data_IF_798261216008
#
_entry.id   IF_798261216008
#
_cell.length_a   1.000
_cell.length_b   1.000
_cell.length_c   1.000
_cell.angle_alpha   90.00
_cell.angle_beta   90.00
_cell.angle_gamma   90.00
#
_symmetry.space_group_name_H-M   'P 1'
#
loop_
_entity.id
_entity.type
_entity.pdbx_description
1 polymer ?
#
# COMPACT_ATOMS: atom_id res chain seq x y z
N UNK A 1 -0.09 -8.20 -2.67
CA UNK A 1 1.18 -7.17 -3.74
C UNK A 1 1.05 -6.26 -2.18
N UNK A 2 0.67 -5.63 -1.21
CA UNK A 2 0.97 -5.22 0.17
C UNK A 2 1.87 -5.91 0.72
N UNK A 3 1.48 -7.32 0.65
CA UNK A 3 2.64 -8.05 0.90
C UNK A 3 4.09 -8.37 0.44
N UNK A 4 4.03 -8.29 -0.52
CA UNK A 4 5.07 -8.37 -1.82
C UNK A 4 6.12 -7.06 -1.64
N UNK A 5 5.17 -6.49 -1.58
CA UNK A 5 6.16 -5.38 -1.16
C UNK A 5 7.05 -4.74 -0.05
N UNK A 6 6.39 -5.32 1.08
CA UNK A 6 6.68 -5.78 2.27
C UNK A 6 8.07 -6.60 2.04
N UNK A 7 7.45 -8.04 1.83
CA UNK A 7 9.09 -8.71 1.70
C UNK A 7 9.86 -8.31 0.83
N UNK A 8 9.59 -7.50 -0.23
CA UNK A 8 10.73 -6.53 -0.92
C UNK A 8 11.65 -5.79 0.31
N UNK A 9 11.05 -4.68 0.58
CA UNK A 9 11.21 -3.76 1.30
C UNK A 9 12.49 -4.78 2.56
N UNK A 10 11.89 -5.66 3.18
CA UNK A 10 12.70 -6.68 4.09
C UNK A 10 13.92 -6.88 3.41
N UNK A 11 14.10 -7.57 2.17
CA UNK A 11 15.11 -8.18 1.22
C UNK A 11 15.63 -6.75 1.04
N UNK A 12 15.54 -5.83 1.07
CA UNK A 12 16.36 -4.61 0.11
C UNK A 12 16.75 -4.67 -1.09
N UNK A 13 15.46 -5.19 -1.55
CA UNK A 13 14.96 -5.24 -3.11
C UNK A 13 14.53 -3.92 -3.77
N UNK A 14 14.81 -2.75 -3.17
CA UNK A 14 14.29 -1.33 -3.28
C UNK A 14 13.85 -0.93 -4.73
N UNK A 15 15.01 -1.56 -5.56
CA UNK A 15 14.24 -1.33 -7.04
C UNK A 15 12.87 -2.18 -7.02
N UNK A 16 13.03 -3.27 -7.12
CA UNK A 16 11.61 -4.24 -7.21
C UNK A 16 10.45 -3.86 -6.87
N UNK A 17 10.44 -3.21 -5.48
CA UNK A 17 9.89 -2.79 -4.71
C UNK A 17 9.08 -1.52 -5.13
N UNK A 18 9.91 -0.32 -5.72
CA UNK A 18 9.78 0.89 -6.08
C UNK A 18 8.39 0.55 -7.47
N UNK A 19 8.52 -0.55 -8.27
CA UNK A 19 8.47 -0.91 -9.28
C UNK A 19 6.53 -1.18 -8.75
N UNK A 20 6.33 -1.66 -7.55
CA UNK A 20 4.99 -2.25 -7.16
C UNK A 20 4.11 -0.49 -6.52
N UNK A 21 4.79 0.67 -6.56
CA UNK A 21 4.57 2.07 -6.00
C UNK A 21 3.39 2.81 -7.29
N UNK A 22 3.47 3.77 -6.28
CA UNK A 22 3.02 4.92 -7.59
C UNK A 22 3.49 6.12 -7.99
N UNK A 23 5.18 6.02 -7.61
CA UNK A 23 6.10 6.37 -8.55
C UNK A 23 6.03 7.91 -7.67
N UNK A 24 5.25 8.33 -6.71
CA UNK A 24 5.08 9.59 -6.80
C UNK A 24 5.38 10.12 -4.69
N UNK A 25 5.65 11.25 -4.73
CA UNK A 25 6.33 11.91 -3.27
C UNK A 25 6.35 11.30 -2.12
N UNK A 26 4.96 10.50 -2.04
CA UNK A 26 4.88 9.54 -0.46
C UNK A 26 5.49 8.19 -0.76
N UNK A 27 5.94 7.68 -1.94
CA UNK A 27 7.04 6.57 -1.68
C UNK A 27 8.30 6.90 -2.43
N UNK A 28 8.46 8.56 -2.68
CA UNK A 28 9.67 8.59 -3.27
C UNK A 28 9.43 8.83 -4.82
N UNK A 29 9.99 9.15 -5.40
CA UNK A 29 10.57 9.38 -7.39
C UNK A 29 11.83 8.54 -7.61
N UNK A 30 11.95 7.79 -6.50
CA UNK A 30 13.48 7.26 -7.35
C UNK A 30 13.44 5.69 -6.52
N UNK A 31 14.22 4.72 -6.50
CA UNK A 31 14.42 3.85 -5.37
C UNK A 31 15.11 4.09 -4.66
N UNK A 32 15.66 4.93 -4.59
CA UNK A 32 16.91 5.33 -3.85
C UNK A 32 16.42 6.50 -2.38
N UNK A 33 15.12 7.28 -3.38
CA UNK A 33 14.24 7.71 -2.22
C UNK A 33 13.44 6.82 -1.24
N UNK A 34 13.13 6.05 -2.24
CA UNK A 34 12.45 4.68 -1.70
C UNK A 34 12.84 4.12 0.01
N UNK A 35 14.33 3.77 -0.49
CA UNK A 35 15.61 3.53 0.51
C UNK A 35 15.12 4.16 1.54
N UNK A 36 15.62 5.50 1.40
CA UNK A 36 15.88 6.87 2.53
C UNK A 36 14.45 6.85 2.99
N UNK A 37 13.38 6.67 2.73
CA UNK A 37 11.94 6.87 3.66
C UNK A 37 12.00 5.42 4.06
N UNK A 38 12.41 4.32 3.43
CA UNK A 38 12.18 2.96 4.13
C UNK A 38 12.85 2.74 5.22
N UNK A 39 14.40 3.49 5.38
CA UNK A 39 14.81 3.22 6.83
C UNK A 39 14.12 4.19 7.79
N UNK A 40 13.62 5.07 7.90
CA UNK A 40 12.76 5.91 8.78
C UNK A 40 11.34 5.14 8.98
N UNK A 41 10.47 4.58 8.15
CA UNK A 41 9.16 3.97 8.10
C UNK A 41 9.47 2.43 8.49
N UNK A 42 10.09 1.90 8.04
CA UNK A 42 10.12 0.07 8.11
C UNK A 42 10.69 -0.02 9.38
N UNK A 43 9.71 -0.68 10.25
CA UNK A 43 9.93 -1.52 11.10
C UNK A 43 9.64 -3.12 11.11
N UNK A 44 10.20 -3.95 11.98
CA UNK A 44 9.94 -5.45 11.59
C UNK A 44 8.20 -5.34 12.05
N UNK A 45 7.73 -6.07 11.13
CA UNK A 45 6.17 -6.74 11.24
C UNK A 45 6.31 -8.14 11.59
N UNK A 46 5.07 -8.42 12.30
CA UNK A 46 4.96 -9.90 12.11
C UNK A 46 3.80 -10.70 11.24
N UNK A 47 3.06 -10.44 11.40
CA UNK A 47 1.38 -10.73 10.91
C UNK A 47 0.39 -9.24 10.27
N UNK A 48 -0.74 -9.76 9.49
CA UNK A 48 -1.42 -8.74 9.04
C UNK A 48 -2.68 -8.83 9.84
N UNK A 49 -3.29 -7.27 10.35
CA UNK A 49 -3.94 -7.26 11.76
C UNK A 49 -5.53 -7.05 10.69
N UNK A 50 -5.35 -5.64 9.49
CA UNK A 50 -6.62 -5.51 9.15
C UNK A 50 -6.26 -4.89 7.53
N UNK A 51 -8.21 -4.31 7.19
CA UNK A 51 -7.66 -3.66 5.78
C UNK A 51 -9.01 -3.52 6.19
N UNK A 52 -8.65 -1.76 5.36
CA UNK A 52 -9.42 -0.80 5.48
C UNK A 52 -9.61 0.19 4.28
N UNK A 53 -11.10 0.70 3.34
CA UNK A 53 -12.27 0.28 3.97
C UNK A 53 -12.35 -1.52 3.56
N UNK A 54 -13.47 -2.14 4.41
CA UNK A 54 -13.94 -3.44 4.03
C UNK A 54 -15.09 -3.10 3.08
N UNK A 55 -14.73 -3.03 1.96
CA UNK A 55 -15.39 -3.64 1.22
C UNK A 55 -16.40 -4.71 0.81
N UNK A 56 -17.47 -4.46 1.53
CA UNK A 56 -18.78 -5.79 1.27
C UNK A 56 -18.99 -5.76 -0.11
N UNK A 57 -19.19 -7.26 -0.50
CA UNK A 57 -19.70 -7.42 -2.16
C UNK A 57 -20.97 -6.39 -2.10
N UNK A 58 -21.80 -5.92 -1.46
CA UNK A 58 -23.15 -5.48 -1.71
C UNK A 58 -22.37 -4.02 -2.00
N UNK A 59 -21.68 -3.49 -1.46
CA UNK A 59 -21.02 -1.78 -1.98
C UNK A 59 -20.61 -1.77 -3.29
N UNK A 60 -19.60 -2.59 -3.34
CA UNK A 60 -19.03 -2.72 -4.92
C UNK A 60 -20.18 -3.22 -5.58
N UNK A 61 -20.76 -3.68 -5.84
CA UNK A 61 -21.72 -3.93 -7.08
C UNK A 61 -22.67 -2.56 -7.29
N UNK A 62 -23.53 -2.65 -6.14
CA UNK A 62 -24.38 -1.29 -6.08
C UNK A 62 -23.44 0.18 -6.65
N UNK A 63 -22.10 0.11 -6.63
CA UNK A 63 -21.28 1.46 -7.16
C UNK A 63 -21.20 1.07 -8.89
N UNK A 64 -20.95 -0.05 -8.52
CA UNK A 64 -20.48 -0.62 -10.85
C UNK A 64 -21.79 -0.64 -11.10
N UNK A 65 -23.26 -0.80 -10.34
CA UNK A 65 -24.05 -0.25 -10.99
C UNK A 65 -24.78 0.97 -11.63
N UNK A 66 -24.31 1.90 -10.62
CA UNK A 66 -24.40 3.10 -10.62
C UNK A 66 -23.33 4.07 -11.49
N UNK A 67 -22.42 3.08 -11.90
CA UNK A 67 -21.71 4.16 -13.51
C UNK A 67 -20.82 4.70 -12.67
N UNK A 68 -20.69 5.15 -11.17
CA UNK A 68 -20.13 5.86 -10.41
C UNK A 68 -18.61 5.25 -11.06
N UNK A 69 -17.61 6.15 -11.73
CA UNK A 69 -16.28 5.88 -11.19
C UNK A 69 -15.13 5.60 -10.05
N UNK A 70 -14.81 4.64 -9.49
CA UNK A 70 -14.33 4.31 -8.48
C UNK A 70 -13.13 5.62 -8.23
N UNK A 71 -13.40 6.50 -8.11
CA UNK A 71 -12.46 7.90 -8.42
C UNK A 71 -10.95 7.86 -7.50
N UNK A 72 -11.19 6.82 -6.64
CA UNK A 72 -9.64 6.16 -6.38
C UNK A 72 -9.89 4.92 -5.68
N UNK A 73 -10.65 3.82 -5.44
CA UNK A 73 -10.38 3.05 -4.37
C UNK A 73 -9.43 2.30 -3.47
N UNK A 74 -9.29 3.72 -2.48
CA UNK A 74 -7.75 2.90 -1.32
C UNK A 74 -8.57 1.93 -0.70
N UNK A 75 -7.41 1.16 -0.51
CA UNK A 75 -7.55 0.08 0.73
C UNK A 75 -6.03 0.45 1.31
N UNK A 76 -6.21 0.50 2.65
CA UNK A 76 -5.43 0.45 3.84
C UNK A 76 -4.81 -0.66 4.42
N UNK A 77 -3.98 -1.47 4.44
CA UNK A 77 -3.53 -2.63 4.96
C UNK A 77 -2.89 -2.40 5.88
N UNK A 78 -2.68 -2.76 7.44
CA UNK A 78 -2.49 -2.39 8.32
C UNK A 78 -1.31 -4.13 8.75
N UNK A 79 -0.28 -3.56 9.02
CA UNK A 79 0.55 -5.01 9.85
C UNK A 79 1.00 -4.62 10.69
N UNK A 80 1.16 -5.73 12.23
CA UNK A 80 1.43 -5.22 13.27
C UNK A 80 2.89 -6.17 13.26
N UNK A 81 4.03 -5.75 14.80
CA UNK A 81 5.33 -6.54 15.28
C UNK A 81 5.55 -5.43 16.25
N UNK A 82 7.00 -4.80 15.94
CA UNK A 82 7.75 -3.89 16.92
C UNK A 82 7.15 -2.98 16.67
N UNK A 83 6.40 -2.41 15.60
CA UNK A 83 5.34 -0.92 15.29
C UNK A 83 3.81 -1.75 14.81
N UNK A 84 2.99 -0.61 14.83
CA UNK A 84 1.76 -0.69 13.21
C UNK A 84 2.61 -0.05 12.06
N UNK A 85 2.60 -0.68 11.17
CA UNK A 85 2.55 -0.64 9.98
C UNK A 85 1.69 -0.46 8.98
N UNK A 86 1.32 0.80 8.55
CA UNK A 86 0.61 0.97 7.41
C UNK A 86 1.14 0.94 5.94
N UNK A 87 0.07 0.15 5.20
CA UNK A 87 0.05 0.12 3.44
C UNK A 87 -1.32 0.67 2.91
N UNK A 88 -0.99 1.53 2.18
CA UNK A 88 -1.94 2.38 1.54
C UNK A 88 -1.68 1.83 0.01
N UNK A 89 -2.52 1.16 -0.46
CA UNK A 89 -2.44 0.47 -2.03
C UNK A 89 -3.91 1.01 -2.57
N UNK A 90 -3.56 1.54 -3.90
CA UNK A 90 -4.98 2.20 -4.79
C UNK A 90 -4.74 1.49 -5.97
N UNK A 91 -6.04 1.65 -6.36
CA UNK A 91 -6.13 0.86 -7.64
C UNK A 91 -6.27 2.02 -8.75
N UNK A 92 -5.60 1.69 -10.06
CA UNK A 92 -5.40 2.98 -10.99
C UNK A 92 -6.02 2.26 -12.23
N UNK A 93 -6.23 3.26 -13.17
CA UNK A 93 -6.94 3.03 -14.71
C UNK A 93 -5.84 1.41 -15.17
N UNK A 94 -6.91 1.15 -15.77
CA UNK A 94 -6.12 -0.48 -16.62
C UNK A 94 -6.08 -1.31 -15.49
N UNK A 95 -7.17 -1.65 -14.09
CA UNK A 95 -7.07 -2.46 -13.23
C UNK A 95 -5.95 -3.61 -12.32
N UNK A 96 -4.80 -2.00 -12.13
CA UNK A 96 -3.49 -2.17 -11.92
C UNK A 96 -3.49 -1.38 -10.42
N UNK A 97 -3.28 -2.50 -9.04
CA UNK A 97 -2.97 -2.05 -7.77
C UNK A 97 -1.50 -1.41 -7.82
N UNK A 98 -1.67 -0.12 -7.05
CA UNK A 98 -0.07 0.08 -6.49
C UNK A 98 0.15 0.84 -5.20
N UNK A 99 1.26 0.71 -4.56
CA UNK A 99 1.35 1.27 -3.45
C UNK A 99 1.30 2.82 -3.58
N UNK A 100 0.60 3.60 -3.10
CA UNK A 100 0.53 4.85 -2.66
C UNK A 100 1.11 5.03 -1.73
N UNK A 101 1.34 4.87 -0.68
CA UNK A 101 2.04 5.34 0.69
C UNK A 101 1.95 4.21 1.37
N UNK A 102 3.43 4.44 2.12
CA UNK A 102 3.64 3.23 3.73
C UNK A 102 4.10 4.01 5.21
N UNK A 103 4.15 3.90 5.95
CA UNK A 103 4.71 4.41 7.68
C UNK A 103 4.17 3.59 8.36
N UNK A 104 5.45 3.93 9.32
CA UNK A 104 5.03 3.42 10.87
C UNK A 104 4.36 4.16 11.36
N UNK A 105 3.60 3.92 12.78
CA UNK A 105 2.75 4.88 12.74
C UNK A 105 1.40 5.18 11.94
N UNK A 106 0.47 3.76 11.49
CA UNK A 106 -0.79 3.80 10.87
C UNK A 106 -1.38 4.46 12.06
N UNK A 107 -1.82 4.85 12.43
CA UNK A 107 -3.02 5.46 13.93
C UNK A 107 -4.00 4.35 13.95
#
# INVERSE_FOLDING_TARGET
>A
MANDFLQKLEAKQFAEAFELTVKQVYVGRSSDELQEISKRELCKVDHLVSTHPFQSNGSYLRRLVSGSEIDMPQVQVEFAGECLFGVAVRHLPGNQWRVYRFASHAG
#
